data_IF_174503208631
#
_entry.id   IF_174503208631
#
_cell.length_a   1.000
_cell.length_b   1.000
_cell.length_c   1.000
_cell.angle_alpha   90.00
_cell.angle_beta   90.00
_cell.angle_gamma   90.00
#
_symmetry.space_group_name_H-M   'P 1'
#
loop_
_entity.id
_entity.type
_entity.pdbx_description
1 polymer ?
#
# COMPACT_ATOMS: atom_id res chain seq x y z
N UNK A 1 -21.86 -0.26 -13.67
CA UNK A 1 -20.94 -0.31 -14.61
C UNK A 1 -19.67 -1.20 -13.31
N UNK A 2 -19.18 -2.56 -13.65
CA UNK A 2 -18.42 -2.66 -12.68
C UNK A 2 -17.01 -2.10 -13.07
N UNK A 3 -16.29 -1.00 -12.21
CA UNK A 3 -14.55 -0.19 -12.51
C UNK A 3 -13.75 -1.61 -13.29
N UNK A 4 -13.08 -0.58 -13.97
CA UNK A 4 -12.10 -1.20 -14.58
C UNK A 4 -10.72 -2.49 -14.45
N UNK A 5 -11.04 -2.71 -13.19
CA UNK A 5 -9.81 -3.90 -12.54
C UNK A 5 -10.89 -4.70 -12.08
N UNK A 6 -10.44 -5.21 -12.92
CA UNK A 6 -11.19 -7.04 -13.31
C UNK A 6 -9.28 -7.60 -13.50
N UNK A 7 -8.95 -8.29 -12.38
CA UNK A 7 -7.87 -9.69 -12.75
C UNK A 7 -8.89 -10.93 -13.43
N UNK A 8 -8.74 -11.33 -14.09
CA UNK A 8 -9.48 -12.52 -14.88
C UNK A 8 -8.35 -13.59 -14.44
N UNK A 9 -8.92 -13.95 -13.02
CA UNK A 9 -8.29 -15.40 -13.18
C UNK A 9 -6.38 -15.53 -11.97
N UNK A 10 -6.13 -16.78 -11.84
CA UNK A 10 -5.01 -16.77 -11.40
C UNK A 10 -3.76 -16.78 -12.03
N UNK A 11 -3.23 -15.74 -11.69
CA UNK A 11 -1.86 -15.11 -12.45
C UNK A 11 -1.31 -15.68 -11.84
N UNK A 12 0.07 -17.29 -12.68
CA UNK A 12 0.99 -17.44 -12.51
C UNK A 12 1.77 -16.63 -12.61
N UNK A 13 2.34 -15.43 -11.90
CA UNK A 13 3.46 -14.56 -12.00
C UNK A 13 5.01 -15.17 -12.20
N UNK A 14 5.54 -15.64 -13.53
CA UNK A 14 6.54 -16.10 -13.94
C UNK A 14 7.69 -14.97 -13.50
N UNK A 15 8.27 -15.07 -12.08
CA UNK A 15 9.06 -14.09 -11.99
C UNK A 15 10.48 -14.05 -12.82
N UNK A 16 10.80 -15.11 -13.82
CA UNK A 16 11.92 -15.09 -14.26
C UNK A 16 11.74 -14.70 -15.60
N UNK A 17 10.81 -14.58 -15.96
CA UNK A 17 10.60 -13.57 -17.24
C UNK A 17 10.43 -12.19 -17.13
N UNK A 18 11.56 -11.35 -16.91
CA UNK A 18 11.56 -10.34 -16.62
C UNK A 18 11.77 -9.65 -18.05
N UNK A 19 10.90 -9.48 -19.11
CA UNK A 19 10.62 -8.54 -20.33
C UNK A 19 10.62 -7.35 -19.80
N UNK A 20 11.81 -6.49 -19.77
CA UNK A 20 11.86 -4.94 -19.51
C UNK A 20 11.46 -4.95 -18.01
N UNK A 21 12.54 -5.35 -17.15
CA UNK A 21 12.37 -4.80 -15.80
C UNK A 21 12.77 -2.83 -15.82
N UNK A 22 11.52 -2.57 -15.22
CA UNK A 22 11.27 -1.16 -14.89
C UNK A 22 11.81 -0.70 -14.14
N UNK A 23 12.07 -1.71 -13.14
CA UNK A 23 13.27 -1.27 -11.89
C UNK A 23 13.27 -2.67 -11.38
N UNK A 24 14.16 -2.26 -10.57
CA UNK A 24 14.04 -3.67 -9.30
C UNK A 24 14.20 -3.06 -7.74
N UNK A 25 12.69 -3.71 -7.10
CA UNK A 25 12.83 -3.63 -5.95
C UNK A 25 13.27 -4.35 -4.69
N UNK A 26 13.65 -3.68 -3.45
CA UNK A 26 14.06 -4.58 -2.62
C UNK A 26 12.65 -5.03 -2.10
N UNK A 27 11.86 -6.12 -1.75
CA UNK A 27 11.11 -6.85 -1.21
C UNK A 27 11.19 -7.51 0.51
N UNK A 28 10.86 -6.20 1.25
CA UNK A 28 11.15 -6.47 2.82
C UNK A 28 10.38 -7.35 3.05
N UNK A 29 10.84 -8.28 4.25
CA UNK A 29 9.79 -8.89 5.05
C UNK A 29 9.44 -8.43 6.55
N UNK A 30 8.13 -9.33 6.34
CA UNK A 30 7.78 -8.81 8.09
C UNK A 30 7.99 -10.33 9.19
N UNK A 31 8.49 -10.40 9.96
CA UNK A 31 9.05 -11.06 10.99
C UNK A 31 7.51 -12.04 11.57
N UNK A 32 7.75 -13.07 11.38
CA UNK A 32 6.74 -14.07 11.89
C UNK A 32 6.08 -13.79 12.43
N UNK A 33 7.24 -13.43 13.73
CA UNK A 33 6.34 -13.18 15.13
C UNK A 33 5.46 -11.32 15.23
N UNK A 34 5.98 -11.25 14.40
CA UNK A 34 5.09 -9.68 14.15
C UNK A 34 4.08 -9.95 13.49
N UNK A 35 3.49 -10.83 12.20
CA UNK A 35 2.71 -11.18 11.52
C UNK A 35 1.54 -10.98 11.84
N UNK A 36 0.76 -11.36 13.19
CA UNK A 36 -0.71 -11.15 13.45
C UNK A 36 -0.43 -9.72 13.96
N UNK A 37 0.03 -9.53 14.54
CA UNK A 37 0.41 -7.71 14.75
C UNK A 37 0.16 -6.81 13.60
N UNK A 38 0.96 -7.28 12.90
CA UNK A 38 0.68 -6.42 11.62
C UNK A 38 -0.54 -6.70 10.62
N UNK A 39 -1.21 -7.63 11.09
CA UNK A 39 -2.80 -8.01 10.46
C UNK A 39 -4.06 -7.34 11.32
N UNK A 40 -3.63 -7.33 12.53
CA UNK A 40 -4.26 -6.38 13.15
C UNK A 40 -4.80 -5.23 13.50
N UNK A 41 -3.13 -4.38 13.22
CA UNK A 41 -2.89 -2.76 12.60
C UNK A 41 -3.97 -2.27 11.57
N UNK A 42 -4.05 -3.37 10.74
CA UNK A 42 -4.14 -3.17 9.16
C UNK A 42 -6.27 -3.40 9.55
N UNK A 43 -6.39 -4.57 10.37
CA UNK A 43 -7.82 -4.66 10.60
C UNK A 43 -8.47 -3.48 11.12
N UNK A 44 -8.04 -2.64 11.83
CA UNK A 44 -8.19 -1.66 12.93
C UNK A 44 -8.32 -0.34 12.35
N UNK A 45 -7.10 -0.26 10.62
CA UNK A 45 -7.61 1.03 9.97
C UNK A 45 -9.49 1.31 9.66
N UNK A 46 -10.10 2.27 10.20
CA UNK A 46 -11.24 2.64 9.47
C UNK A 46 -11.07 3.53 8.21
N UNK A 47 -11.82 2.49 7.24
CA UNK A 47 -11.87 3.10 6.16
C UNK A 47 -12.92 4.30 6.21
N UNK A 48 -12.69 5.76 5.73
CA UNK A 48 -13.78 6.75 5.58
C UNK A 48 -13.50 6.75 4.01
N UNK A 49 -15.23 6.61 3.92
CA UNK A 49 -15.64 7.46 2.12
C UNK A 49 -15.44 8.55 2.23
N UNK A 50 -15.10 9.46 2.52
CA UNK A 50 -15.25 10.84 2.37
C UNK A 50 -14.60 11.30 1.58
N UNK A 51 -14.94 12.11 0.49
CA UNK A 51 -14.76 12.51 -0.61
C UNK A 51 -14.30 13.92 -0.19
N UNK A 52 -13.70 14.35 0.47
CA UNK A 52 -13.76 15.99 0.92
C UNK A 52 -12.33 15.85 1.75
N UNK A 53 -11.18 14.66 1.55
CA UNK A 53 -9.71 14.78 2.10
C UNK A 53 -8.80 16.01 1.24
N UNK A 54 -9.16 16.28 -0.10
CA UNK A 54 -8.48 16.94 -0.41
C UNK A 54 -7.38 16.22 -1.30
N UNK A 55 -7.85 14.69 -0.82
CA UNK A 55 -6.14 14.04 -1.11
C UNK A 55 -6.76 13.37 -2.17
N UNK A 56 -6.76 12.09 -2.27
CA UNK A 56 -8.07 10.91 -2.74
C UNK A 56 -8.88 10.09 -1.71
N UNK A 57 -9.70 9.32 -2.23
CA UNK A 57 -10.57 8.07 -1.37
C UNK A 57 -10.11 7.07 -0.77
N UNK A 58 -8.38 6.97 -0.72
CA UNK A 58 -7.69 6.36 -0.34
C UNK A 58 -7.42 7.17 0.91
N UNK A 59 -7.47 8.11 1.32
CA UNK A 59 -7.02 8.85 2.94
C UNK A 59 -6.65 8.16 3.94
N UNK A 60 -7.72 7.11 4.31
CA UNK A 60 -7.39 6.14 5.13
C UNK A 60 -6.25 5.35 5.10
N UNK A 61 -5.66 5.36 4.04
CA UNK A 61 -4.48 4.66 4.16
C UNK A 61 -3.10 4.89 4.96
N UNK A 62 -3.21 6.34 4.77
CA UNK A 62 -2.17 7.13 5.34
C UNK A 62 -1.76 6.46 7.23
N UNK A 63 -3.22 6.50 7.82
CA UNK A 63 -3.17 6.30 9.15
C UNK A 63 -2.88 4.78 8.87
N UNK A 64 -3.02 4.01 8.28
CA UNK A 64 -2.24 2.33 8.44
C UNK A 64 -1.36 2.76 8.27
N UNK A 65 -0.20 3.34 7.19
CA UNK A 65 1.33 3.53 7.09
C UNK A 65 1.53 4.29 8.10
N UNK A 66 1.01 5.27 9.28
CA UNK A 66 1.40 5.65 10.09
C UNK A 66 2.08 4.66 11.60
N UNK A 67 0.65 3.70 11.63
CA UNK A 67 0.31 3.11 12.31
C UNK A 67 1.63 1.96 12.13
N UNK A 68 1.82 1.14 10.99
CA UNK A 68 2.46 0.28 10.77
C UNK A 68 4.64 0.79 11.00
N UNK A 69 4.44 2.37 10.97
CA UNK A 69 5.76 2.84 10.99
C UNK A 69 5.91 3.31 12.28
N UNK A 70 5.13 3.20 13.32
CA UNK A 70 5.36 2.97 14.63
C UNK A 70 5.71 1.69 15.62
N UNK A 71 5.37 0.60 14.45
CA UNK A 71 5.54 -0.61 14.88
C UNK A 71 7.06 -1.20 14.00
N UNK A 72 7.70 0.02 13.59
CA UNK A 72 8.89 -0.49 12.55
C UNK A 72 8.68 -1.40 11.87
N UNK A 73 7.48 -1.69 10.55
CA UNK A 73 7.18 -2.63 9.57
C UNK A 73 7.80 -1.78 8.39
N UNK A 74 8.02 0.25 8.35
CA UNK A 74 8.26 0.86 7.39
C UNK A 74 9.25 1.83 7.94
N UNK A 75 10.26 2.05 6.92
CA UNK A 75 11.05 2.84 7.07
C UNK A 75 10.65 3.99 6.83
N UNK A 76 11.58 5.14 8.21
CA UNK A 76 11.27 6.36 7.97
C UNK A 76 11.32 7.31 6.87
N UNK A 77 11.94 6.73 5.78
CA UNK A 77 12.54 7.39 4.50
C UNK A 77 11.37 7.78 3.51
N UNK A 78 9.87 6.76 4.10
CA UNK A 78 8.11 6.60 2.83
C UNK A 78 7.50 7.42 4.05
N UNK A 79 7.69 9.34 4.41
CA UNK A 79 6.69 9.93 4.72
C UNK A 79 5.25 10.12 4.21
N UNK A 80 4.20 10.57 4.95
CA UNK A 80 2.98 10.13 4.66
C UNK A 80 3.32 11.69 2.91
N UNK A 81 3.76 12.78 3.64
CA UNK A 81 3.41 13.67 1.80
C UNK A 81 4.56 13.35 1.13
N UNK A 82 5.44 12.35 0.85
CA UNK A 82 6.31 11.87 -0.45
C UNK A 82 5.24 11.02 -0.98
N UNK A 83 4.45 9.93 0.08
CA UNK A 83 3.51 9.07 -0.75
C UNK A 83 2.48 10.12 -1.43
N UNK A 84 2.18 11.33 -0.30
CA UNK A 84 1.18 11.73 -1.26
C UNK A 84 1.48 12.52 -2.75
N UNK A 85 2.58 13.22 -2.70
CA UNK A 85 3.40 13.66 -3.82
C UNK A 85 3.04 12.97 -5.12
N UNK A 86 3.64 11.50 -4.56
CA UNK A 86 3.52 10.25 -5.79
C UNK A 86 1.93 9.56 -6.38
N UNK A 87 1.12 9.34 -5.48
CA UNK A 87 -0.25 9.18 -5.53
C UNK A 87 -1.33 10.13 -5.67
N UNK A 88 -0.77 11.65 -5.95
CA UNK A 88 -2.01 12.36 -6.16
C UNK A 88 -3.08 11.89 -7.28
N UNK A 89 -3.85 12.46 -7.64
CA UNK A 89 -4.57 12.24 -8.80
C UNK A 89 -4.10 13.70 -9.71
N UNK A 90 -4.01 13.34 -11.04
CA UNK A 90 -3.63 14.38 -12.02
C UNK A 90 -4.63 15.39 -12.06
N UNK A 91 -4.63 16.43 -11.67
CA UNK A 91 -5.63 17.20 -12.50
C UNK A 91 -6.18 16.77 -13.88
#
# INVERSE_FOLDING_TARGET
>A
MPGAFYYSGEEAVDVSKSGSKNGQLEVGSVPVEKYERFKQLLRAVPIDNVESSGWNCQNWSLAALDWLRAEGFIAEEYPNNVIQYWLREDQ
#
